data_IF_353094782849
#
_entry.id   IF_353094782849
#
_cell.length_a   1.000
_cell.length_b   1.000
_cell.length_c   1.000
_cell.angle_alpha   90.00
_cell.angle_beta   90.00
_cell.angle_gamma   90.00
#
_symmetry.space_group_name_H-M   'P 1'
#
loop_
_entity.id
_entity.type
_entity.pdbx_description
1 polymer ?
#
# COMPACT_ATOMS: atom_id res chain seq x y z
N UNK A 1 -11.99 -6.27 -1.69
CA UNK A 1 -11.25 -4.86 -1.83
C UNK A 1 -11.62 -4.69 -3.28
N UNK A 2 -12.26 -3.31 -3.88
CA UNK A 2 -13.07 -3.14 -4.95
C UNK A 2 -11.91 -2.50 -6.15
N UNK A 3 -12.29 -2.24 -7.01
CA UNK A 3 -11.66 -1.11 -8.24
C UNK A 3 -12.66 0.12 -8.58
N UNK A 4 -12.03 1.31 -9.03
CA UNK A 4 -13.06 1.98 -9.87
C UNK A 4 -14.59 2.00 -10.16
N UNK A 5 -14.59 0.76 -10.82
CA UNK A 5 -15.72 0.09 -11.44
C UNK A 5 -16.89 -0.49 -10.31
N UNK A 6 -16.06 -1.16 -9.14
CA UNK A 6 -17.18 -1.51 -8.05
C UNK A 6 -16.97 -2.92 -7.87
N UNK A 7 -16.17 -3.63 -8.99
CA UNK A 7 -15.82 -5.14 -8.80
C UNK A 7 -14.79 -4.96 -8.05
N UNK A 8 -15.23 -6.93 -7.32
CA UNK A 8 -14.22 -7.26 -6.75
C UNK A 8 -12.94 -7.85 -7.04
N UNK A 9 -12.00 -7.37 -6.75
CA UNK A 9 -10.59 -7.50 -7.09
C UNK A 9 -9.49 -7.99 -6.28
N UNK A 10 -10.15 -8.63 -5.19
CA UNK A 10 -9.47 -8.88 -4.40
C UNK A 10 -9.96 -8.84 -2.60
N UNK A 11 -9.03 -9.91 -1.81
CA UNK A 11 -9.25 -9.40 -0.16
C UNK A 11 -7.95 -9.72 0.58
N UNK A 12 -7.90 -8.79 1.54
CA UNK A 12 -6.58 -8.77 2.68
C UNK A 12 -6.94 -8.96 4.02
N UNK A 13 -6.58 -9.87 4.47
CA UNK A 13 -6.76 -9.95 5.95
C UNK A 13 -5.70 -9.59 6.88
N UNK A 14 -5.57 -9.10 8.13
CA UNK A 14 -5.01 -8.81 8.98
C UNK A 14 -5.27 -9.22 10.32
N UNK A 15 -4.29 -10.56 11.06
CA UNK A 15 -4.41 -11.10 12.31
C UNK A 15 -3.31 -10.72 12.82
N UNK A 16 -3.71 -10.36 14.31
CA UNK A 16 -2.59 -10.57 15.22
C UNK A 16 -1.47 -11.47 15.44
N UNK A 17 -0.07 -11.48 15.98
CA UNK A 17 0.53 -12.59 15.96
C UNK A 17 0.12 -13.30 17.05
N UNK A 18 0.45 -14.19 17.43
CA UNK A 18 -0.14 -14.54 18.63
C UNK A 18 1.28 -14.30 19.90
N UNK A 19 2.12 -14.74 19.23
CA UNK A 19 3.80 -14.74 19.81
C UNK A 19 4.06 -13.39 20.13
N UNK A 20 3.92 -12.10 19.30
CA UNK A 20 4.66 -10.73 19.22
C UNK A 20 3.59 -9.91 18.87
N UNK A 21 4.43 -8.77 19.26
CA UNK A 21 3.56 -7.44 18.63
C UNK A 21 3.47 -7.21 17.03
N UNK A 22 3.33 -8.47 16.65
CA UNK A 22 3.23 -8.38 14.69
C UNK A 22 2.22 -8.38 14.41
N UNK A 23 1.91 -8.15 13.10
CA UNK A 23 0.10 -8.32 12.35
C UNK A 23 0.92 -9.27 11.06
N UNK A 24 0.41 -10.67 10.76
CA UNK A 24 0.13 -11.15 9.65
C UNK A 24 -0.92 -10.38 8.75
N UNK A 25 -0.07 -10.22 7.72
CA UNK A 25 -1.02 -9.74 6.42
C UNK A 25 -1.00 -11.15 5.46
N UNK A 26 -2.24 -10.74 5.03
CA UNK A 26 -2.22 -11.97 3.74
C UNK A 26 -3.76 -11.65 2.68
N UNK A 27 -3.26 -11.49 1.44
CA UNK A 27 -3.78 -10.63 -0.07
C UNK A 27 -3.64 -11.47 -0.36
N UNK A 28 -4.50 -11.68 -1.44
CA UNK A 28 -5.36 -12.43 -2.67
C UNK A 28 -6.12 -11.68 -3.49
N UNK A 29 -5.38 -11.64 -4.65
CA UNK A 29 -5.90 -10.55 -5.87
C UNK A 29 -6.57 -11.59 -7.03
N UNK A 30 -7.44 -11.19 -7.80
CA UNK A 30 -8.47 -11.84 -8.95
C UNK A 30 -7.68 -11.28 -10.13
N UNK A 31 -8.00 -11.98 -11.16
CA UNK A 31 -7.54 -12.49 -12.58
C UNK A 31 -7.67 -10.92 -13.29
N UNK A 32 -7.79 -9.93 -12.38
CA UNK A 32 -8.04 -8.12 -12.72
C UNK A 32 -6.53 -7.59 -13.20
N UNK A 33 -5.63 -8.00 -12.40
CA UNK A 33 -4.37 -7.27 -12.52
C UNK A 33 -4.19 -7.27 -13.61
N UNK A 34 -2.74 -6.50 -14.22
CA UNK A 34 -1.65 -6.67 -14.66
C UNK A 34 -0.43 -7.91 -14.44
N UNK A 35 0.28 -8.79 -15.51
CA UNK A 35 0.98 -9.38 -14.77
C UNK A 35 2.15 -8.69 -14.58
N UNK A 36 2.50 -9.01 -12.88
CA UNK A 36 3.77 -8.07 -12.49
C UNK A 36 4.12 -7.95 -10.93
N UNK A 37 4.79 -7.23 -10.75
CA UNK A 37 4.74 -6.71 -9.14
C UNK A 37 3.95 -5.40 -8.69
N UNK A 38 2.80 -5.44 -8.14
CA UNK A 38 1.78 -4.50 -7.30
C UNK A 38 2.73 -3.86 -5.98
N UNK A 39 2.67 -2.42 -6.16
CA UNK A 39 2.60 -1.90 -4.59
C UNK A 39 1.74 -1.98 -3.87
N UNK A 40 1.81 -2.33 -2.57
CA UNK A 40 0.70 -2.22 -1.63
C UNK A 40 0.76 -1.33 -0.19
N UNK A 41 -0.11 -0.76 0.42
CA UNK A 41 0.39 0.22 1.46
C UNK A 41 -1.14 0.15 1.76
N UNK A 42 -1.07 -0.04 3.23
CA UNK A 42 -2.00 0.61 4.62
C UNK A 42 -2.16 2.18 4.30
N UNK A 43 -3.46 2.48 3.86
CA UNK A 43 -3.26 3.83 4.20
C UNK A 43 -4.32 4.77 5.27
N UNK A 44 -3.98 5.95 5.81
CA UNK A 44 -4.87 6.41 7.26
C UNK A 44 -6.12 6.48 6.68
N UNK A 45 -7.05 6.46 6.28
CA UNK A 45 -8.49 6.63 5.99
C UNK A 45 -9.23 5.46 5.45
N UNK A 46 -9.87 5.27 6.04
CA UNK A 46 -11.11 4.07 5.61
C UNK A 46 -11.73 4.75 4.77
N UNK A 47 -11.45 5.33 3.78
CA UNK A 47 -12.29 5.74 2.39
C UNK A 47 -11.68 5.35 1.27
N UNK A 48 -13.11 4.72 0.56
CA UNK A 48 -12.58 3.58 -0.78
C UNK A 48 -13.28 4.97 -1.80
N UNK A 49 -13.88 5.54 -1.50
CA UNK A 49 -14.40 6.63 -2.22
C UNK A 49 -14.19 6.69 -3.72
N UNK A 50 -14.56 6.38 -4.41
CA UNK A 50 -13.67 7.20 -6.22
C UNK A 50 -14.08 8.36 -6.46
N UNK A 51 -12.55 8.78 -6.41
CA UNK A 51 -12.81 10.67 -7.15
C UNK A 51 -12.22 10.46 -8.20
N UNK A 52 -10.61 11.66 -8.28
CA UNK A 52 -11.00 11.51 -10.06
C UNK A 52 -10.20 10.53 -10.61
N UNK A 53 -10.00 10.27 -12.14
CA UNK A 53 -9.67 9.22 -12.88
C UNK A 53 -8.49 9.14 -13.11
N UNK A 54 -7.64 9.84 -12.34
CA UNK A 54 -5.82 9.80 -12.82
C UNK A 54 -6.08 8.86 -11.31
N UNK A 55 -6.35 9.40 -10.45
CA UNK A 55 -6.18 9.11 -8.99
C UNK A 55 -6.81 8.10 -8.61
N UNK A 56 -8.00 7.38 -8.40
CA UNK A 56 -9.29 7.39 -8.13
C UNK A 56 -9.78 6.86 -6.43
N UNK A 57 -8.58 6.87 -5.47
CA UNK A 57 -9.17 6.47 -4.47
C UNK A 57 -8.17 7.57 -3.07
N UNK A 58 -8.06 8.83 -3.56
CA UNK A 58 -7.23 9.82 -2.68
C UNK A 58 -8.06 10.10 -1.73
N UNK A 59 -9.62 9.81 -1.15
CA UNK A 59 -10.48 9.90 -0.26
C UNK A 59 -9.46 9.33 0.92
N UNK A 60 -8.72 8.09 0.79
CA UNK A 60 -8.10 7.28 1.32
C UNK A 60 -7.16 8.06 2.08
N UNK A 61 -6.52 9.24 1.60
CA UNK A 61 -5.37 9.71 2.24
C UNK A 61 -3.97 9.64 1.81
N UNK A 62 -3.19 10.07 2.69
CA UNK A 62 -1.14 9.27 2.69
C UNK A 62 -1.35 7.93 3.00
N UNK A 63 -0.15 7.34 3.12
CA UNK A 63 0.31 6.36 3.98
C UNK A 63 0.27 6.21 5.13
N UNK A 64 -0.61 5.49 5.86
CA UNK A 64 -0.32 5.18 7.46
C UNK A 64 0.91 5.44 8.02
N UNK A 65 1.15 6.36 8.90
CA UNK A 65 1.74 7.22 9.78
C UNK A 65 2.07 6.56 11.39
N UNK A 66 2.89 6.85 11.97
CA UNK A 66 4.58 7.55 11.86
C UNK A 66 5.25 6.83 10.88
N UNK A 67 6.79 7.65 10.62
CA UNK A 67 7.46 7.00 9.72
C UNK A 67 7.95 5.68 10.74
N UNK A 68 8.56 4.56 10.33
CA UNK A 68 9.20 3.47 10.66
C UNK A 68 11.07 3.86 11.00
N UNK A 69 11.52 4.26 12.27
CA UNK A 69 12.77 4.90 11.97
C UNK A 69 13.91 4.24 11.27
N UNK A 70 13.91 2.61 11.50
CA UNK A 70 14.36 1.73 10.84
C UNK A 70 14.54 1.47 9.33
N UNK A 71 13.63 1.95 8.67
CA UNK A 71 13.20 2.26 7.04
C UNK A 71 13.32 3.57 6.66
N UNK A 72 13.06 4.33 7.99
CA UNK A 72 12.56 5.93 6.82
C UNK A 72 11.40 5.98 6.10
N UNK A 73 10.58 4.77 6.11
CA UNK A 73 9.20 4.89 5.41
C UNK A 73 8.08 4.85 6.15
N UNK A 74 6.77 4.88 5.75
CA UNK A 74 5.38 5.08 6.75
C UNK A 74 5.14 3.58 6.99
N UNK A 75 4.66 3.59 8.37
CA UNK A 75 4.55 2.44 8.81
C UNK A 75 3.43 1.16 7.66
N UNK A 76 2.62 1.85 7.54
CA UNK A 76 1.86 1.66 6.35
C UNK A 76 2.21 0.88 4.98
N UNK A 77 3.73 1.08 5.01
CA UNK A 77 4.15 0.53 3.71
C UNK A 77 4.14 -1.17 4.48
N UNK A 78 3.77 -1.82 2.69
CA UNK A 78 3.42 -3.35 2.50
C UNK A 78 4.36 -3.71 1.53
N UNK A 79 4.93 -5.01 1.83
CA UNK A 79 5.87 -6.08 0.74
C UNK A 79 4.88 -5.85 -0.60
N UNK A 80 5.45 -5.90 -1.73
CA UNK A 80 4.71 -5.80 -2.86
C UNK A 80 4.09 -7.26 -3.43
N UNK A 81 2.96 -7.24 -3.73
CA UNK A 81 2.16 -8.73 -4.15
C UNK A 81 2.50 -8.84 -6.05
N UNK A 82 3.76 -10.09 -5.78
CA UNK A 82 3.79 -10.57 -7.42
C UNK A 82 2.49 -11.39 -8.12
N UNK A 83 1.83 -10.53 -9.10
CA UNK A 83 0.51 -11.02 -10.01
C UNK A 83 1.20 -12.00 -11.11
N UNK A 84 1.05 -13.19 -11.55
CA UNK A 84 1.34 -13.97 -12.46
C UNK A 84 0.19 -13.14 -13.46
N UNK A 85 0.64 -14.07 -14.84
CA UNK A 85 0.08 -14.13 -16.19
C UNK A 85 -1.49 -13.80 -16.72
N UNK A 86 -1.99 -14.91 -15.44
CA UNK A 86 -3.50 -14.73 -15.46
C UNK A 86 -4.04 -13.97 -14.43
N UNK A 87 -3.03 -12.98 -14.05
CA UNK A 87 -4.08 -11.31 -13.06
C UNK A 87 -3.95 -12.24 -11.88
N UNK A 88 -3.86 -13.05 -11.91
CA UNK A 88 -3.74 -13.49 -10.17
C UNK A 88 -2.80 -13.30 -8.91
N UNK A 89 -2.85 -12.51 -7.67
CA UNK A 89 -1.65 -12.77 -7.12
C UNK A 89 -1.73 -13.02 -5.78
N UNK A 90 -1.22 -13.27 -5.19
CA UNK A 90 -0.84 -13.91 -3.67
C UNK A 90 0.13 -13.85 -2.65
N UNK A 91 0.18 -12.88 -1.58
CA UNK A 91 1.14 -12.91 -0.40
C UNK A 91 0.80 -12.96 1.25
N UNK A 92 1.53 -13.52 1.43
CA UNK A 92 1.59 -13.63 3.00
C UNK A 92 2.98 -13.28 3.89
N UNK A 93 3.05 -12.34 4.73
CA UNK A 93 4.20 -12.22 5.27
C UNK A 93 3.64 -11.32 6.94
N UNK A 94 4.55 -11.02 7.46
CA UNK A 94 4.54 -10.56 9.26
C UNK A 94 5.26 -9.21 8.73
N UNK A 95 4.25 -8.27 9.86
CA UNK A 95 5.14 -7.00 9.83
C UNK A 95 5.10 -6.29 11.49
N UNK A 96 5.87 -6.16 11.64
CA UNK A 96 6.13 -5.70 13.13
C UNK A 96 6.44 -3.92 13.29
N UNK A 97 5.72 -3.67 11.78
CA UNK A 97 5.95 -2.09 12.02
C UNK A 97 4.65 -1.28 12.56
N UNK A 98 3.60 -2.11 13.03
CA UNK A 98 2.47 -1.61 13.77
C UNK A 98 1.53 -3.20 14.24
N UNK A 99 0.82 -2.58 15.27
CA UNK A 99 -0.32 -3.25 15.53
C UNK A 99 -1.71 -3.17 15.45
N UNK A 100 -2.36 -4.41 15.44
CA UNK A 100 -4.08 -3.63 14.86
C UNK A 100 -4.52 -2.71 14.97
N UNK A 101 -4.20 -2.34 16.32
CA UNK A 101 -5.17 -0.84 16.83
C UNK A 101 -4.25 0.38 16.20
N UNK A 102 -3.30 0.53 15.54
CA UNK A 102 -3.05 1.24 14.28
C UNK A 102 -3.82 1.13 13.35
N UNK A 103 -4.87 0.27 12.54
CA UNK A 103 -5.63 -0.08 11.38
C UNK A 103 -7.27 0.36 12.09
N UNK A 104 -7.36 0.51 13.39
CA UNK A 104 -8.91 1.32 13.95
C UNK A 104 -8.98 2.00 14.56
N UNK A 105 -7.70 3.35 14.16
CA UNK A 105 -8.09 4.45 14.73
C UNK A 105 -9.54 5.08 14.09
N UNK A 106 -9.98 6.23 14.78
CA UNK A 106 -11.03 6.99 14.38
C UNK A 106 -11.66 6.94 13.35
N UNK A 107 -10.60 7.33 12.11
CA UNK A 107 -10.81 7.41 10.86
C UNK A 107 -10.92 6.02 9.92
N UNK A 108 -10.49 5.13 10.71
CA UNK A 108 -10.67 3.74 10.33
C UNK A 108 -8.96 3.47 8.84
N UNK A 109 -8.54 2.56 8.64
CA UNK A 109 -7.34 2.64 7.57
C UNK A 109 -7.87 1.68 6.53
N UNK A 110 -7.53 1.84 5.25
CA UNK A 110 -7.65 1.10 4.30
C UNK A 110 -6.42 0.46 3.56
N UNK A 111 -6.59 -0.35 3.02
CA UNK A 111 -5.00 -1.14 1.81
C UNK A 111 -5.83 -0.60 0.68
N UNK A 112 -4.52 0.03 -0.43
CA UNK A 112 -4.82 0.05 -1.36
C UNK A 112 -3.65 -0.69 -2.42
N UNK A 113 -3.91 -1.60 -3.16
CA UNK A 113 -2.96 -2.19 -3.91
C UNK A 113 -2.93 -0.76 -5.58
N UNK A 114 -1.96 -0.70 -5.93
CA UNK A 114 -1.44 0.58 -6.78
C UNK A 114 -1.07 -0.45 -8.57
N UNK A 115 -1.23 0.38 -9.15
CA UNK A 115 -1.01 0.14 -10.85
C UNK A 115 0.26 -0.71 -11.11
N UNK A 116 1.49 -0.11 -10.76
CA UNK A 116 2.82 -0.47 -10.60
C UNK A 116 3.48 -1.09 -9.28
N UNK A 117 4.75 -1.22 -9.67
CA UNK A 117 6.16 -2.10 -8.14
C UNK A 117 5.95 -0.73 -7.41
N UNK A 118 6.35 -0.85 -6.12
CA UNK A 118 7.24 0.24 -5.39
C UNK A 118 8.46 0.16 -5.44
N UNK A 119 8.48 1.35 -5.12
CA UNK A 119 10.49 1.63 -5.57
C UNK A 119 10.90 1.61 -4.10
N UNK A 120 10.33 1.72 -3.13
CA UNK A 120 10.76 1.64 -1.57
C UNK A 120 11.40 2.94 -1.27
N UNK A 121 11.62 3.76 -1.82
CA UNK A 121 12.17 5.38 -2.16
C UNK A 121 13.73 4.65 -2.66
N UNK A 122 14.16 3.79 -3.12
CA UNK A 122 15.22 2.97 -3.35
C UNK A 122 15.84 3.92 -4.42
N UNK A 123 16.67 4.99 -4.69
CA UNK A 123 17.30 5.61 -5.65
C UNK A 123 18.85 5.70 -5.22
N UNK A 124 19.66 5.16 -5.75
CA UNK A 124 21.10 5.80 -5.28
C UNK A 124 21.42 7.40 -5.96
N UNK A 125 21.88 7.72 -4.60
CA UNK A 125 21.74 9.39 -5.13
C UNK A 125 23.43 9.52 -5.30
N UNK A 126 24.19 8.56 -5.45
CA UNK A 126 25.51 8.84 -6.63
C UNK A 126 25.35 8.20 -7.54
N UNK A 127 24.35 7.85 -7.98
CA UNK A 127 24.27 7.90 -9.86
C UNK A 127 22.87 8.17 -10.44
N UNK A 128 21.82 8.50 -9.17
CA UNK A 128 20.42 9.52 -10.10
C UNK A 128 20.34 10.82 -9.59
N UNK A 129 19.72 11.64 -10.52
CA UNK A 129 19.48 12.88 -10.07
C UNK A 129 18.28 13.28 -10.30
N UNK A 130 17.35 14.13 -10.03
CA UNK A 130 15.91 14.56 -9.86
C UNK A 130 16.09 15.88 -11.37
N UNK A 131 15.43 15.26 -12.59
CA UNK A 131 16.02 15.82 -13.72
C UNK A 131 15.52 17.45 -13.75
N UNK A 132 13.78 17.69 -13.05
CA UNK A 132 13.97 19.35 -13.10
C UNK A 132 14.28 19.69 -11.78
N UNK A 133 14.97 19.24 -11.00
CA UNK A 133 15.11 19.47 -9.81
C UNK A 133 16.87 19.06 -9.40
N UNK A 134 17.68 19.83 -10.06
CA UNK A 134 19.46 19.32 -9.63
C UNK A 134 20.05 19.44 -8.19
N UNK A 135 19.08 20.15 -7.10
CA UNK A 135 19.36 20.56 -5.88
C UNK A 135 18.48 19.78 -5.11
N UNK A 136 17.44 19.66 -5.78
CA UNK A 136 16.24 18.06 -5.17
C UNK A 136 16.99 16.97 -4.21
N UNK A 137 16.52 16.72 -3.47
CA UNK A 137 16.87 14.98 -2.65
C UNK A 137 16.55 14.32 -3.51
N UNK A 138 17.59 13.21 -3.42
CA UNK A 138 17.38 12.04 -4.24
C UNK A 138 17.49 10.72 -2.94
N UNK A 139 16.61 10.19 -2.99
CA UNK A 139 15.00 10.22 -3.21
C UNK A 139 14.60 11.38 -3.27
N UNK A 140 13.59 12.27 -3.84
CA UNK A 140 12.50 13.22 -3.60
C UNK A 140 11.38 12.85 -2.35
N UNK A 141 10.64 14.22 -2.23
CA UNK A 141 9.78 13.73 -1.01
C UNK A 141 8.47 12.81 -1.59
N UNK A 142 8.33 12.95 -2.88
CA UNK A 142 7.25 12.42 -3.42
C UNK A 142 7.67 11.15 -3.66
N UNK A 143 8.98 10.90 -3.57
CA UNK A 143 9.22 9.12 -3.60
C UNK A 143 9.00 8.85 -2.49
N UNK A 144 9.76 9.16 -1.54
CA UNK A 144 9.89 9.10 0.05
C UNK A 144 8.28 8.71 0.28
N UNK A 145 7.22 9.29 -0.20
CA UNK A 145 6.20 9.47 0.28
C UNK A 145 5.22 8.05 -0.38
N UNK A 146 5.10 8.21 -1.78
CA UNK A 146 4.74 7.35 -2.50
C UNK A 146 5.19 5.92 -3.37
N UNK A 147 6.02 5.52 -2.90
CA UNK A 147 6.77 5.05 -3.68
C UNK A 147 6.97 4.71 -5.60
N UNK A 148 6.62 5.73 -5.71
CA UNK A 148 6.08 5.71 -7.40
C UNK A 148 5.11 4.66 -7.86
N UNK A 149 4.66 4.14 -7.07
CA UNK A 149 3.58 2.74 -7.37
C UNK A 149 3.33 3.25 -8.03
N UNK A 150 2.60 4.40 -9.20
CA UNK A 150 1.92 4.49 -9.66
C UNK A 150 -0.05 4.71 -8.80
N UNK A 151 -1.08 5.02 -9.87
CA UNK A 151 -2.40 4.97 -9.66
C UNK A 151 -2.59 4.29 -8.78
N UNK A 152 -4.33 4.45 -7.77
CA UNK A 152 -4.30 3.21 -6.98
C UNK A 152 -5.42 2.80 -7.46
N UNK A 153 -5.06 1.28 -8.02
CA UNK A 153 -6.41 0.47 -8.73
C UNK A 153 -7.18 -0.16 -8.00
N UNK A 154 -6.77 -0.51 -6.52
CA UNK A 154 -8.00 -1.27 -5.75
C UNK A 154 -8.03 -0.46 -3.91
N UNK A 155 -9.39 -0.44 -3.30
CA UNK A 155 -9.11 -0.03 -2.44
C UNK A 155 -9.84 -1.28 -1.81
N UNK A 156 -9.23 -1.44 -0.15
CA UNK A 156 -10.45 -1.94 0.72
C UNK A 156 -10.37 -1.04 2.27
N UNK A 157 -11.70 -0.91 2.66
CA UNK A 157 -11.50 -0.14 4.13
C UNK A 157 -11.23 -1.54 4.74
N UNK A 158 -10.43 -1.63 5.96
CA UNK A 158 -9.72 -2.34 6.80
C UNK A 158 -11.15 -2.18 8.23
N UNK A 159 -11.94 -3.38 8.22
CA UNK A 159 -12.91 -3.44 9.32
C UNK A 159 -12.58 -4.93 10.24
N UNK A 160 -13.30 -4.41 11.40
CA UNK A 160 -12.67 -5.87 12.24
C UNK A 160 -14.22 -6.70 11.72
N UNK A 161 -13.46 -7.94 11.80
CA UNK A 161 -14.66 -9.33 11.49
C UNK A 161 -15.42 -9.29 12.83
N UNK A 162 -17.01 -9.22 12.29
CA UNK A 162 -17.73 -9.29 13.51
C UNK A 162 -18.00 -10.52 13.81
N UNK A 163 -17.39 -11.57 13.95
CA UNK A 163 -17.53 -13.23 14.15
C UNK A 163 -16.33 -13.55 15.63
#
# INVERSE_FOLDING_TARGET
MKDVKGNEVGSAWFTADSRSRAVWVEVYLTGHFTPGFHGMHVHEKGNCTVGAPKNPFTAAGGHLMPMDPRTGLPIGQLPSVLVRANGRGYTKFVLDTYTLDHLFGPDGTSIIVHSKSDNFANIPADRYRVCNGPKAPVPDEKTKATGDAGSQFACGVITRDEN
#
